data_IF_740711544607
#
_entry.id   IF_740711544607
#
_cell.length_a   1.000
_cell.length_b   1.000
_cell.length_c   1.000
_cell.angle_alpha   90.00
_cell.angle_beta   90.00
_cell.angle_gamma   90.00
#
_symmetry.space_group_name_H-M   'P 1'
#
loop_
_entity.id
_entity.type
_entity.pdbx_description
1 polymer ?
#
# COMPACT_ATOMS: atom_id res chain seq x y z
N UNK A 1 -11.55 -27.45 20.74
CA UNK A 1 -10.99 -26.85 20.85
C UNK A 1 -10.26 -26.01 20.85
N UNK A 2 -9.90 -26.08 20.34
CA UNK A 2 -8.91 -25.25 20.70
C UNK A 2 -8.36 -24.84 19.90
N UNK A 3 -8.87 -24.93 19.65
CA UNK A 3 -8.37 -24.01 18.73
C UNK A 3 -7.92 -22.85 18.94
N UNK A 4 -7.88 -22.43 20.59
CA UNK A 4 -7.01 -21.31 20.30
C UNK A 4 -5.98 -20.85 20.44
N UNK A 5 -5.22 -21.84 20.89
CA UNK A 5 -3.63 -21.67 20.53
C UNK A 5 -3.30 -21.89 19.60
N UNK A 6 -3.38 -22.67 18.86
CA UNK A 6 -3.19 -22.57 17.36
C UNK A 6 -3.48 -21.49 16.98
N UNK A 7 -4.68 -20.71 17.12
CA UNK A 7 -4.89 -19.09 16.62
C UNK A 7 -4.44 -18.05 16.72
N UNK A 8 -3.52 -18.20 18.08
CA UNK A 8 -3.11 -17.08 18.63
C UNK A 8 -1.30 -17.33 17.88
N UNK A 9 -0.79 -18.32 17.49
CA UNK A 9 0.39 -18.69 17.07
C UNK A 9 0.26 -18.51 15.19
N UNK A 10 -0.78 -18.95 14.79
CA UNK A 10 -0.91 -18.41 13.03
C UNK A 10 -1.68 -17.81 12.91
N UNK A 11 -1.36 -16.59 13.32
CA UNK A 11 -2.56 -15.28 13.33
C UNK A 11 -2.86 -15.13 12.20
N UNK A 12 -1.83 -15.27 10.98
CA UNK A 12 -2.35 -14.64 9.23
C UNK A 12 -1.70 -15.51 8.41
N UNK A 13 -2.77 -16.59 8.82
CA UNK A 13 -2.79 -17.60 7.61
C UNK A 13 -3.07 -16.94 6.15
N UNK A 14 -4.43 -16.13 6.57
CA UNK A 14 -4.56 -15.18 5.50
C UNK A 14 -4.46 -13.67 5.65
N UNK A 15 -4.10 -13.39 4.30
CA UNK A 15 -3.98 -11.81 4.61
C UNK A 15 -4.98 -11.14 3.48
N UNK A 16 -5.70 -10.14 4.25
CA UNK A 16 -6.30 -9.25 3.23
C UNK A 16 -6.24 -8.06 3.85
N UNK A 17 -6.95 -7.44 2.86
CA UNK A 17 -7.44 -5.75 3.73
C UNK A 17 -8.51 -5.97 2.75
N UNK A 18 -9.90 -5.24 4.03
CA UNK A 18 -10.89 -5.08 3.53
C UNK A 18 -11.65 -3.75 4.22
N UNK A 19 -10.77 -2.92 4.12
CA UNK A 19 -11.41 -1.39 4.73
C UNK A 19 -11.82 -0.34 3.71
N UNK A 20 -11.88 0.81 3.78
CA UNK A 20 -12.26 1.98 2.90
C UNK A 20 -11.69 1.71 1.79
N UNK A 21 -12.13 2.36 0.55
CA UNK A 21 -11.82 2.47 -0.46
C UNK A 21 -11.31 3.64 -0.62
N UNK A 22 -11.21 4.72 0.46
CA UNK A 22 -11.03 6.31 0.18
C UNK A 22 -9.46 6.24 0.53
N UNK A 23 -8.81 5.54 0.67
CA UNK A 23 -7.04 4.69 0.99
C UNK A 23 -6.11 4.68 0.06
N UNK A 24 -5.20 5.21 -0.28
CA UNK A 24 -4.61 5.21 -1.34
C UNK A 24 -3.35 3.76 -1.20
N UNK A 25 -2.88 3.97 -0.08
CA UNK A 25 -2.02 2.59 0.24
C UNK A 25 -2.48 2.58 1.78
N UNK A 26 -2.18 0.98 2.07
CA UNK A 26 -1.90 0.81 3.62
C UNK A 26 -1.08 -0.10 3.84
N UNK A 27 -0.47 -0.17 4.99
CA UNK A 27 0.42 -1.87 5.34
C UNK A 27 -0.47 -1.93 6.69
N UNK A 28 -0.04 -3.75 6.11
CA UNK A 28 -0.60 -4.52 6.46
C UNK A 28 -0.08 -4.75 8.50
N UNK A 29 -0.61 -4.81 9.33
CA UNK A 29 0.05 -4.70 10.40
C UNK A 29 0.87 -5.90 10.86
N UNK A 30 1.27 -6.83 9.55
CA UNK A 30 2.11 -8.21 10.51
C UNK A 30 3.08 -7.94 9.57
N UNK A 31 4.13 -8.18 9.88
CA UNK A 31 5.35 -7.80 9.49
C UNK A 31 6.48 -9.52 9.21
N UNK A 32 5.65 -10.69 9.85
CA UNK A 32 6.27 -12.01 10.11
C UNK A 32 5.43 -13.18 9.17
N UNK A 33 5.54 -13.74 8.65
CA UNK A 33 4.36 -14.40 8.18
C UNK A 33 5.27 -16.13 7.83
N UNK A 34 4.49 -17.06 7.42
CA UNK A 34 5.68 -18.41 7.62
C UNK A 34 5.11 -18.86 5.49
N UNK A 35 5.69 -19.64 5.26
CA UNK A 35 5.07 -20.25 3.96
C UNK A 35 3.94 -21.20 4.26
N UNK A 36 3.01 -20.38 3.08
CA UNK A 36 1.91 -21.45 3.20
C UNK A 36 0.63 -20.17 3.39
N UNK A 37 0.90 -18.96 3.82
CA UNK A 37 -0.01 -18.02 4.22
C UNK A 37 -0.62 -17.99 2.75
N UNK A 38 -1.98 -17.88 2.99
CA UNK A 38 -2.81 -17.34 1.80
C UNK A 38 -2.89 -15.55 1.48
N UNK A 39 -2.39 -14.89 0.28
CA UNK A 39 -2.83 -13.10 0.18
C UNK A 39 -3.71 -13.28 -0.71
N UNK A 40 -4.86 -12.54 -0.48
CA UNK A 40 -6.15 -11.93 -0.98
C UNK A 40 -5.90 -10.72 -1.30
N UNK A 41 -5.87 -10.48 -2.38
CA UNK A 41 -6.13 -9.69 -3.05
C UNK A 41 -7.64 -8.85 -3.95
N UNK A 42 -8.43 -8.00 -3.56
CA UNK A 42 -9.42 -8.06 -4.39
C UNK A 42 -8.96 -6.92 -5.55
N UNK A 43 -10.12 -7.31 -6.47
CA UNK A 43 -10.25 -6.92 -7.69
C UNK A 43 -9.73 -5.28 -7.97
N UNK A 44 -10.00 -4.51 -7.11
CA UNK A 44 -9.50 -2.80 -6.89
C UNK A 44 -8.30 -2.99 -6.12
N UNK A 45 -7.16 -3.55 -6.30
CA UNK A 45 -6.03 -3.73 -5.39
C UNK A 45 -4.89 -4.24 -6.02
N UNK A 46 -3.68 -3.53 -5.79
CA UNK A 46 -2.48 -4.72 -5.72
C UNK A 46 -2.17 -4.93 -4.07
N UNK A 47 -0.52 -5.86 -3.78
CA UNK A 47 -0.24 -6.06 -2.96
C UNK A 47 0.98 -5.82 -2.77
N UNK A 48 2.10 -5.06 -2.45
CA UNK A 48 3.65 -5.40 -2.65
C UNK A 48 4.21 -5.78 -1.25
N UNK A 49 5.14 -6.16 -1.66
CA UNK A 49 6.06 -6.82 -0.46
C UNK A 49 7.12 -5.95 -0.67
N UNK A 50 7.30 -5.19 0.43
CA UNK A 50 8.60 -4.69 0.64
C UNK A 50 9.59 -5.39 1.90
N UNK A 51 10.64 -4.96 1.53
CA UNK A 51 11.52 -5.23 2.51
C UNK A 51 13.31 -4.92 2.50
N UNK A 52 13.63 -4.45 3.43
CA UNK A 52 15.17 -3.70 3.54
C UNK A 52 15.34 -2.32 2.99
N UNK A 53 14.06 -1.61 2.79
CA UNK A 53 13.95 -0.92 1.67
C UNK A 53 13.96 -1.02 0.22
N UNK A 54 13.39 -1.73 -0.07
CA UNK A 54 13.12 -2.64 -1.28
C UNK A 54 11.61 -2.58 -2.26
N UNK A 55 11.23 -2.67 -2.51
CA UNK A 55 10.00 -3.08 -3.50
C UNK A 55 10.42 -4.38 -4.18
N UNK A 56 9.80 -5.30 -3.30
CA UNK A 56 9.97 -6.87 -4.48
C UNK A 56 9.16 -7.24 -4.68
N UNK A 57 8.21 -8.41 -4.89
CA UNK A 57 7.48 -8.73 -6.01
C UNK A 57 6.20 -8.02 -5.48
N UNK A 58 4.94 -7.17 -6.48
CA UNK A 58 3.83 -7.41 -6.92
C UNK A 58 2.93 -7.77 -7.03
N UNK A 59 1.97 -8.43 -6.50
CA UNK A 59 0.67 -9.31 -6.59
C UNK A 59 -0.53 -8.47 -7.13
N UNK A 60 -1.10 -8.71 -8.02
CA UNK A 60 -2.34 -8.72 -8.91
C UNK A 60 -3.69 -9.33 -7.99
N UNK A 61 -4.82 -8.57 -8.66
CA UNK A 61 -6.07 -9.55 -7.92
C UNK A 61 -6.14 -11.08 -8.12
N UNK A 62 -6.76 -11.47 -6.65
CA UNK A 62 -6.85 -13.10 -7.12
C UNK A 62 -6.22 -13.52 -5.43
N UNK A 63 -6.01 -14.94 -5.15
CA UNK A 63 -5.70 -15.80 -4.12
C UNK A 63 -4.20 -16.19 -4.43
N UNK A 64 -3.33 -15.32 -3.53
CA UNK A 64 -2.00 -16.12 -3.86
C UNK A 64 -1.23 -17.13 -2.68
N UNK A 65 -1.14 -17.67 -2.89
CA UNK A 65 -0.09 -18.56 -1.61
C UNK A 65 1.57 -18.15 -1.87
N UNK A 66 1.30 -17.80 -0.42
CA UNK A 66 3.11 -17.15 -0.18
C UNK A 66 3.97 -18.56 -0.03
N UNK A 67 4.52 -19.31 -1.14
CA UNK A 67 5.69 -20.02 -1.33
C UNK A 67 6.89 -19.32 -2.25
N UNK A 68 7.78 -20.13 -2.40
CA UNK A 68 9.08 -19.80 -3.14
C UNK A 68 9.19 -19.51 -4.31
N UNK A 69 8.23 -20.33 -4.83
CA UNK A 69 8.00 -20.07 -6.41
C UNK A 69 7.19 -19.29 -6.58
N UNK A 70 6.18 -18.67 -5.97
CA UNK A 70 5.38 -17.21 -6.13
C UNK A 70 5.67 -15.98 -6.11
N UNK A 71 7.31 -15.78 -5.15
CA UNK A 71 7.72 -14.96 -4.79
C UNK A 71 9.69 -14.97 -5.21
N UNK A 72 9.61 -14.62 -6.51
CA UNK A 72 10.91 -14.79 -7.04
C UNK A 72 12.07 -13.94 -6.29
N UNK A 73 11.45 -12.43 -6.00
CA UNK A 73 12.51 -11.70 -5.59
C UNK A 73 12.44 -12.19 -4.06
N UNK A 74 11.72 -12.57 -3.07
CA UNK A 74 11.98 -12.81 -1.63
C UNK A 74 12.79 -14.06 -1.62
N UNK A 75 12.40 -14.99 -2.42
CA UNK A 75 13.60 -16.47 -2.91
C UNK A 75 14.77 -15.79 -2.78
N UNK A 76 15.36 -14.98 -3.71
CA UNK A 76 16.93 -14.95 -3.30
C UNK A 76 17.38 -13.87 -2.57
N UNK A 77 16.92 -13.12 -1.72
CA UNK A 77 16.60 -12.93 -0.17
C UNK A 77 17.04 -13.74 0.85
N UNK A 78 15.89 -14.55 1.21
CA UNK A 78 15.46 -15.91 1.52
C UNK A 78 16.68 -17.31 1.46
N UNK A 79 17.48 -17.31 0.52
CA UNK A 79 18.94 -18.18 0.14
C UNK A 79 19.81 -17.79 0.70
N UNK A 80 19.90 -16.71 1.74
CA UNK A 80 21.02 -16.14 2.59
C UNK A 80 21.01 -16.49 3.71
N UNK A 81 21.98 -17.74 4.52
CA UNK A 81 22.38 -18.25 5.68
C UNK A 81 21.44 -17.40 6.74
N UNK A 82 20.03 -18.17 6.78
CA UNK A 82 19.79 -17.97 8.06
C UNK A 82 19.60 -19.41 8.73
N UNK A 83 19.82 -19.45 9.81
CA UNK A 83 19.35 -20.56 10.58
C UNK A 83 18.43 -21.81 10.80
N UNK A 84 17.68 -21.45 9.19
CA UNK A 84 16.29 -22.30 9.16
C UNK A 84 15.00 -21.64 9.85
N UNK A 85 15.01 -20.79 10.91
CA UNK A 85 13.92 -20.62 11.34
C UNK A 85 13.70 -18.86 10.79
N UNK A 86 12.87 -19.12 9.66
CA UNK A 86 12.66 -18.15 9.25
C UNK A 86 10.72 -17.65 8.87
N UNK A 87 10.51 -17.01 9.95
CA UNK A 87 9.72 -16.16 9.38
C UNK A 87 10.02 -15.08 8.45
N UNK A 88 9.66 -14.55 7.40
CA UNK A 88 10.19 -13.56 6.57
C UNK A 88 9.62 -12.23 7.02
N UNK A 89 10.41 -11.78 7.58
CA UNK A 89 10.38 -10.38 8.23
C UNK A 89 10.32 -9.43 7.12
N UNK A 90 9.12 -9.07 6.33
CA UNK A 90 8.87 -8.61 4.97
C UNK A 90 7.25 -7.34 5.25
N UNK A 91 7.15 -6.10 5.03
CA UNK A 91 5.47 -5.35 4.82
C UNK A 91 5.39 -5.81 3.72
N UNK A 92 4.03 -5.54 3.72
CA UNK A 92 2.89 -5.86 2.69
C UNK A 92 2.53 -4.61 2.93
N UNK A 93 2.20 -4.25 1.65
CA UNK A 93 1.67 -2.54 1.30
C UNK A 93 0.24 -3.21 0.43
N UNK A 94 -1.09 -2.63 0.88
CA UNK A 94 -1.74 -2.64 -0.09
C UNK A 94 -1.97 -1.79 -0.72
N UNK A 95 -2.20 -1.42 -2.21
CA UNK A 95 -2.62 -0.12 -3.27
C UNK A 95 -4.26 -0.19 -3.61
N UNK A 96 -4.47 0.78 -3.35
CA UNK A 96 -6.29 0.66 -3.95
C UNK A 96 -5.99 1.12 -5.30
N UNK A 97 -6.39 0.34 -6.40
CA UNK A 97 -6.68 0.94 -7.48
C UNK A 97 -7.69 1.70 -8.28
N UNK A 98 -8.39 1.99 -7.37
CA UNK A 98 -9.56 2.36 -7.68
C UNK A 98 -9.96 4.09 -7.72
N UNK A 99 -10.15 4.82 -8.90
CA UNK A 99 -10.19 6.41 -9.11
C UNK A 99 -10.96 7.03 -7.30
N UNK A 100 -10.38 7.48 -6.78
CA UNK A 100 -10.44 8.31 -6.05
C UNK A 100 -11.34 9.96 -6.66
N UNK A 101 -12.35 9.79 -6.13
CA UNK A 101 -13.60 10.78 -6.90
C UNK A 101 -13.51 12.12 -5.60
N UNK A 102 -13.72 13.07 -6.71
CA UNK A 102 -13.76 14.14 -5.44
C UNK A 102 -13.12 14.47 -4.56
N UNK A 103 -12.14 14.71 -5.05
CA UNK A 103 -10.75 15.12 -3.77
C UNK A 103 -10.74 16.38 -3.88
N UNK A 104 -11.40 17.31 -2.49
CA UNK A 104 -11.17 18.61 -2.55
C UNK A 104 -9.82 19.24 -2.58
N UNK A 105 -9.40 19.98 -3.04
CA UNK A 105 -8.64 21.45 -2.98
C UNK A 105 -8.74 22.18 -2.91
N UNK A 106 -7.98 23.21 -2.34
CA UNK A 106 -8.35 25.08 -2.07
C UNK A 106 -6.84 25.66 -1.70
N UNK A 107 -7.12 26.99 -1.65
CA UNK A 107 -6.04 27.37 -1.00
C UNK A 107 -6.30 28.07 0.15
N UNK A 108 -5.52 27.61 0.89
CA UNK A 108 -5.22 27.96 2.26
C UNK A 108 -5.70 29.31 2.84
N UNK A 109 -5.32 30.18 1.87
CA UNK A 109 -5.64 31.56 2.58
C UNK A 109 -5.42 32.43 1.11
N UNK A 110 -6.41 33.67 0.62
CA UNK A 110 -6.33 34.13 -0.47
C UNK A 110 -5.13 34.92 -0.98
N UNK A 111 -5.03 34.75 -1.66
CA UNK A 111 -3.16 35.22 -2.67
C UNK A 111 -3.70 37.03 -2.68
N UNK A 112 -2.66 37.63 -2.26
CA UNK A 112 -2.73 38.67 -2.94
C UNK A 112 -2.26 39.37 -3.95
N UNK A 113 -3.18 40.10 -4.62
CA UNK A 113 -2.63 40.25 -6.32
C UNK A 113 -3.26 42.14 -6.54
N UNK A 114 -1.48 42.49 -6.70
CA UNK A 114 -2.24 43.79 -7.58
C UNK A 114 -2.02 43.95 -8.65
N UNK A 115 -3.29 44.38 -9.43
CA UNK A 115 -3.53 44.56 -10.33
C UNK A 115 -3.02 45.96 -11.44
N UNK A 116 -2.29 45.47 -12.07
CA UNK A 116 -1.30 46.51 -12.96
C UNK A 116 -1.99 47.85 -13.75
N UNK A 117 -3.10 47.30 -14.23
CA UNK A 117 -4.27 48.28 -14.72
C UNK A 117 -4.42 49.33 -13.84
N UNK A 118 -4.91 49.01 -12.78
CA UNK A 118 -5.62 50.24 -11.72
C UNK A 118 -5.12 49.77 -10.55
N UNK A 119 -4.15 49.35 -10.39
CA UNK A 119 -2.64 49.20 -9.11
C UNK A 119 -3.91 49.35 -7.60
N UNK A 120 -4.89 48.60 -7.54
CA UNK A 120 -5.47 48.05 -6.12
C UNK A 120 -5.38 47.00 -5.95
N UNK A 121 -5.28 46.54 -4.68
CA UNK A 121 -4.86 44.70 -4.14
C UNK A 121 -6.34 44.09 -4.69
N UNK A 122 -6.16 42.88 -4.88
CA UNK A 122 -7.38 42.00 -5.39
C UNK A 122 -7.04 40.60 -4.40
N UNK A 123 -7.83 40.27 -3.56
CA UNK A 123 -7.11 38.99 -2.84
C UNK A 123 -8.26 37.41 -3.86
N UNK A 124 -7.44 36.54 -3.94
CA UNK A 124 -7.77 35.64 -4.77
C UNK A 124 -7.73 34.04 -4.23
N UNK A 125 -8.72 33.46 -4.36
CA UNK A 125 -8.75 31.94 -3.64
C UNK A 125 -8.90 30.94 -5.09
N UNK A 126 -8.62 30.08 -4.66
CA UNK A 126 -9.60 29.01 -5.79
C UNK A 126 -9.84 27.75 -4.75
N UNK A 127 -10.13 26.87 -5.31
CA UNK A 127 -10.61 25.72 -5.24
C UNK A 127 -11.59 24.94 -5.88
N UNK A 128 -11.79 23.30 -5.77
CA UNK A 128 -12.56 22.83 -6.62
C UNK A 128 -12.53 21.20 -6.35
N UNK A 129 -12.73 20.47 -7.25
CA UNK A 129 -12.46 18.53 -6.94
C UNK A 129 -11.95 18.52 -7.81
N UNK A 130 -11.14 17.08 -7.72
CA UNK A 130 -10.15 16.35 -8.93
C UNK A 130 -10.46 14.73 -8.52
N UNK A 131 -10.16 14.30 -9.32
CA UNK A 131 -10.24 12.69 -9.21
C UNK A 131 -8.45 11.97 -9.38
N UNK A 132 -8.19 11.32 -8.07
CA UNK A 132 -6.70 10.55 -8.56
C UNK A 132 -6.77 9.22 -8.71
N UNK A 133 -6.36 8.25 -9.36
CA UNK A 133 -5.69 7.17 -9.47
C UNK A 133 -4.18 6.40 -8.66
N UNK A 134 -4.12 5.21 -8.89
CA UNK A 134 -3.11 5.15 -8.47
C UNK A 134 -2.31 4.37 -10.54
N UNK A 135 -1.42 4.53 -10.91
CA UNK A 135 -1.05 4.76 -11.91
C UNK A 135 -0.16 3.42 -11.70
N UNK A 136 1.17 3.76 -10.93
CA UNK A 136 2.15 2.69 -10.98
C UNK A 136 2.37 2.70 -9.46
N UNK A 137 2.03 1.45 -8.96
CA UNK A 137 1.35 1.16 -7.30
C UNK A 137 3.38 0.79 -6.74
N UNK A 138 3.79 -0.12 -7.12
CA UNK A 138 5.58 -0.20 -6.88
C UNK A 138 5.90 1.42 -6.86
N UNK A 139 6.19 2.48 -8.03
CA UNK A 139 6.76 3.87 -7.60
C UNK A 139 6.27 4.82 -6.59
N UNK A 140 4.69 4.31 -6.41
CA UNK A 140 4.57 5.25 -5.32
C UNK A 140 4.66 4.47 -4.19
N UNK A 141 4.93 3.50 -3.95
CA UNK A 141 5.26 3.19 -2.26
C UNK A 141 6.75 3.36 -2.39
N UNK A 142 7.25 3.28 -3.10
CA UNK A 142 8.99 3.45 -3.24
C UNK A 142 9.00 5.21 -3.18
N UNK A 143 8.29 6.13 -3.12
CA UNK A 143 8.35 7.41 -3.37
C UNK A 143 7.65 7.77 -1.63
N UNK A 144 6.53 7.03 -1.43
CA UNK A 144 6.26 7.25 0.00
C UNK A 144 6.58 6.79 1.10
N UNK A 145 7.31 5.64 1.15
CA UNK A 145 8.09 5.38 1.90
C UNK A 145 9.64 5.00 2.02
#
# INVERSE_FOLDING_TARGET
MSESGGDAMNLYDIIKYEGNNDVFVWKHPCEDFNLGTQLIVHESQEALFYMNGHALDLFGPGKHVLETENIPLLRKVSNLPTDGKTPYHCEIYYINKTDQMAIRWGTDSKVQYIDPTYKFPLSIGANGEMSLAVHDSRNLVVQLV
#
